data_IF_278356299834
#
_entry.id   IF_278356299834
#
_cell.length_a   1.000
_cell.length_b   1.000
_cell.length_c   1.000
_cell.angle_alpha   90.00
_cell.angle_beta   90.00
_cell.angle_gamma   90.00
#
_symmetry.space_group_name_H-M   'P 1'
#
loop_
_entity.id
_entity.type
_entity.pdbx_description
1 polymer ?
#
# COMPACT_ATOMS: atom_id res chain seq x y z
N UNK A 1 -2.01 20.99 26.58
CA UNK A 1 0.02 20.04 26.95
C UNK A 1 0.21 19.44 26.34
N UNK A 2 -0.88 18.45 26.01
CA UNK A 2 -0.54 16.96 24.99
C UNK A 2 -0.32 17.83 23.45
N UNK A 3 -1.07 18.60 23.03
CA UNK A 3 -1.16 19.39 21.91
C UNK A 3 0.36 19.56 21.86
N UNK A 4 1.19 20.21 22.40
CA UNK A 4 3.40 20.72 22.52
C UNK A 4 3.71 19.29 22.74
N UNK A 5 3.23 18.25 22.61
CA UNK A 5 4.10 17.12 22.80
C UNK A 5 3.84 16.34 21.25
N UNK A 6 3.07 16.67 20.66
CA UNK A 6 2.10 15.74 19.47
C UNK A 6 3.59 15.86 18.51
N UNK A 7 3.83 17.50 18.31
CA UNK A 7 5.09 18.01 17.52
C UNK A 7 6.47 16.90 17.82
N UNK A 8 6.66 16.44 19.26
CA UNK A 8 7.77 15.39 18.99
C UNK A 8 7.67 14.10 18.64
N UNK A 9 6.36 13.87 18.10
CA UNK A 9 6.21 12.53 17.53
C UNK A 9 5.84 12.67 15.87
N UNK A 10 5.31 13.94 15.58
CA UNK A 10 5.77 13.82 13.95
C UNK A 10 7.08 13.27 13.30
N UNK A 11 7.86 13.71 14.13
CA UNK A 11 9.91 13.25 13.74
C UNK A 11 10.15 12.03 14.00
N UNK A 12 8.79 10.82 14.52
CA UNK A 12 8.92 9.57 14.85
C UNK A 12 7.93 8.60 13.98
N UNK A 13 6.81 9.74 13.07
CA UNK A 13 5.60 8.82 12.40
C UNK A 13 6.34 8.72 10.83
N UNK A 14 6.54 7.68 10.16
CA UNK A 14 6.98 7.22 9.04
C UNK A 14 6.00 8.24 8.17
N UNK A 15 4.40 8.35 8.43
CA UNK A 15 4.14 9.34 7.19
C UNK A 15 4.68 10.74 7.26
N UNK A 16 5.55 11.17 7.64
CA UNK A 16 6.73 12.14 7.83
C UNK A 16 7.88 12.00 6.84
N UNK A 17 7.96 10.97 6.46
CA UNK A 17 9.30 10.64 6.08
C UNK A 17 9.16 9.90 4.75
N UNK A 18 7.93 9.50 4.13
CA UNK A 18 7.26 8.52 3.04
C UNK A 18 7.92 9.14 1.73
N UNK A 19 7.90 10.93 1.80
CA UNK A 19 8.47 11.72 0.54
C UNK A 19 10.27 11.65 0.39
N UNK A 20 10.62 11.41 1.42
CA UNK A 20 11.52 10.83 1.32
C UNK A 20 12.50 9.40 1.19
N UNK A 21 11.60 8.54 0.11
CA UNK A 21 11.92 7.25 0.21
C UNK A 21 12.53 7.22 -1.57
N UNK A 22 11.92 8.35 -2.45
CA UNK A 22 12.30 7.98 -3.35
C UNK A 22 13.26 9.46 -4.26
N UNK A 23 12.75 10.33 -3.98
CA UNK A 23 12.86 11.57 -5.03
C UNK A 23 13.78 12.45 -4.03
N UNK A 24 13.07 12.55 -2.76
CA UNK A 24 14.09 13.78 -1.76
C UNK A 24 14.73 12.56 -0.76
N UNK A 25 15.57 12.15 -0.92
CA UNK A 25 16.31 11.35 -0.19
C UNK A 25 16.75 12.04 0.99
N UNK A 26 16.69 11.39 2.40
CA UNK A 26 17.25 11.68 3.61
C UNK A 26 19.16 11.93 2.97
N UNK A 27 19.93 12.11 3.70
CA UNK A 27 21.50 11.84 3.55
C UNK A 27 21.60 10.80 3.70
N UNK A 28 22.69 10.27 2.46
CA UNK A 28 23.40 8.85 2.77
C UNK A 28 22.20 8.16 2.33
N UNK A 29 20.78 8.01 1.94
CA UNK A 29 20.03 7.09 1.67
C UNK A 29 20.12 7.22 0.29
N UNK A 30 20.25 6.05 -0.34
CA UNK A 30 19.56 6.20 -2.22
C UNK A 30 18.12 5.86 -2.13
N UNK A 31 17.97 6.54 -3.69
CA UNK A 31 16.35 6.26 -3.90
C UNK A 31 16.17 4.61 -3.98
N UNK A 32 14.88 4.38 -3.39
CA UNK A 32 14.23 3.21 -3.28
C UNK A 32 13.04 3.15 -4.00
N UNK A 33 12.68 1.85 -4.71
CA UNK A 33 11.72 1.29 -5.17
C UNK A 33 10.70 0.46 -4.26
N UNK A 34 9.34 0.79 -4.23
CA UNK A 34 8.49 0.31 -3.14
C UNK A 34 7.13 -0.47 -3.65
N UNK A 35 7.02 -1.35 -2.80
CA UNK A 35 6.05 -2.48 -3.18
C UNK A 35 4.94 -2.26 -1.88
N UNK A 36 3.34 -1.56 -2.44
CA UNK A 36 2.53 -2.01 -1.53
C UNK A 36 1.24 -2.69 -1.55
N UNK A 37 1.20 -3.92 -0.63
CA UNK A 37 0.49 -4.77 -0.83
C UNK A 37 -1.14 -4.26 0.41
N UNK A 38 -2.13 -3.60 0.08
CA UNK A 38 -2.72 -3.31 0.47
C UNK A 38 -3.82 -3.92 0.85
N UNK A 39 -4.50 -4.69 1.72
CA UNK A 39 -5.82 -5.48 2.43
C UNK A 39 -7.18 -4.22 2.30
N UNK A 40 -8.04 -4.63 1.39
CA UNK A 40 -9.18 -3.39 1.66
C UNK A 40 -9.99 -3.88 2.80
N UNK A 41 -10.37 -3.41 3.50
CA UNK A 41 -11.21 -3.50 4.47
C UNK A 41 -10.21 -3.95 5.82
N UNK A 42 -8.92 -4.02 5.83
CA UNK A 42 -8.29 -4.29 7.22
C UNK A 42 -8.75 -3.34 8.18
N UNK A 43 -8.93 -3.87 9.43
CA UNK A 43 -9.41 -3.72 10.61
C UNK A 43 -8.23 -2.64 11.57
N UNK A 44 -7.03 -2.81 11.04
CA UNK A 44 -5.86 -2.50 11.85
C UNK A 44 -5.19 -1.10 11.50
N UNK A 45 -5.28 -1.49 10.07
CA UNK A 45 -5.01 -0.44 9.09
C UNK A 45 -5.48 0.29 8.07
N UNK A 46 -6.48 1.20 8.04
CA UNK A 46 -7.17 1.83 6.57
C UNK A 46 -6.54 1.69 5.56
N UNK A 47 -6.66 1.60 4.49
CA UNK A 47 -6.58 2.01 3.10
C UNK A 47 -6.05 3.04 2.78
N UNK A 48 -7.07 4.36 3.44
CA UNK A 48 -6.38 5.39 3.32
C UNK A 48 -4.99 5.53 3.80
N UNK A 49 -4.72 5.34 4.90
CA UNK A 49 -3.45 5.38 4.93
C UNK A 49 -2.18 4.53 3.83
N UNK A 50 -2.56 3.47 3.49
CA UNK A 50 -1.66 3.20 2.20
C UNK A 50 -1.53 4.55 0.81
N UNK A 51 -2.70 5.11 1.08
CA UNK A 51 -3.13 5.94 -0.13
C UNK A 51 -2.35 7.19 -0.29
N UNK A 52 -2.47 7.80 1.29
CA UNK A 52 -1.27 8.58 1.86
C UNK A 52 -0.05 8.50 1.80
N UNK A 53 0.12 7.26 2.36
CA UNK A 53 1.72 7.03 1.59
C UNK A 53 2.46 6.80 0.48
N UNK A 54 1.20 6.34 -0.78
CA UNK A 54 1.75 5.92 -2.22
C UNK A 54 1.66 7.55 -2.48
N UNK A 55 1.02 8.62 -2.07
CA UNK A 55 0.73 9.61 -2.86
C UNK A 55 2.19 10.61 -2.24
N UNK A 56 2.38 10.24 -0.96
CA UNK A 56 3.77 10.85 -0.61
C UNK A 56 5.25 10.50 -0.94
N UNK A 57 4.72 9.54 -1.21
CA UNK A 57 6.15 8.29 -2.06
C UNK A 57 6.29 9.36 -3.55
N UNK A 58 4.89 9.25 -4.09
CA UNK A 58 4.73 10.06 -5.27
C UNK A 58 5.62 8.84 -6.57
N UNK A 59 5.04 8.60 -7.47
CA UNK A 59 5.36 7.86 -9.21
C UNK A 59 4.79 6.77 -8.22
N UNK A 60 4.08 6.28 -7.52
CA UNK A 60 3.43 4.81 -7.51
C UNK A 60 2.29 4.57 -8.51
N UNK A 61 2.41 3.74 -8.78
CA UNK A 61 1.21 2.86 -9.95
C UNK A 61 0.71 2.33 -9.20
N UNK A 62 -0.85 2.68 -9.26
CA UNK A 62 -1.81 1.58 -9.16
C UNK A 62 -1.41 0.29 -10.37
N UNK A 63 -1.87 -1.09 -9.97
CA UNK A 63 -1.48 -2.15 -10.70
C UNK A 63 -2.72 -2.86 -11.53
N UNK A 64 -2.77 -2.45 -12.51
CA UNK A 64 -4.23 -3.05 -13.39
C UNK A 64 -3.94 -4.81 -13.96
N UNK A 65 -4.69 -5.64 -13.38
CA UNK A 65 -6.47 -4.93 -12.92
C UNK A 65 -6.62 -4.42 -11.70
N UNK A 66 -7.07 -3.43 -12.14
CA UNK A 66 -7.59 -3.05 -10.22
C UNK A 66 -8.83 -3.36 -9.90
N UNK A 67 -8.58 -3.61 -8.44
CA UNK A 67 -10.21 -3.41 -7.93
C UNK A 67 -11.08 -2.09 -7.63
N UNK A 68 -10.25 -0.77 -7.67
CA UNK A 68 -11.44 -0.04 -7.71
C UNK A 68 -10.08 1.16 -8.33
N UNK A 69 -10.45 2.60 -8.90
CA UNK A 69 -9.92 2.95 -9.00
C UNK A 69 -9.54 4.00 -7.73
N UNK A 70 -7.93 4.78 -7.84
CA UNK A 70 -7.81 5.41 -6.68
C UNK A 70 -7.41 6.83 -6.87
N UNK A 71 -7.94 7.71 -5.98
CA UNK A 71 -7.80 8.86 -6.54
C UNK A 71 -6.50 9.24 -5.95
N UNK A 72 -5.75 10.29 -7.31
CA UNK A 72 -4.52 10.52 -7.51
C UNK A 72 -3.16 9.71 -7.31
N UNK A 73 -3.50 8.75 -7.89
CA UNK A 73 -2.87 7.16 -8.28
C UNK A 73 -3.03 6.82 -9.43
N UNK A 74 -2.09 6.92 -10.23
CA UNK A 74 -2.38 6.55 -11.69
C UNK A 74 -1.94 4.91 -12.17
N UNK A 75 -2.77 4.51 -12.93
CA UNK A 75 -3.18 3.04 -13.49
C UNK A 75 -1.59 2.39 -13.91
N UNK A 76 -0.88 1.15 -13.97
CA UNK A 76 -0.36 0.99 -14.84
C UNK A 76 -0.48 -0.77 -14.68
N UNK A 77 -0.49 -1.49 -16.44
CA UNK A 77 -0.57 -2.64 -16.72
C UNK A 77 0.83 -3.36 -16.01
N UNK A 78 0.05 -4.53 -15.32
CA UNK A 78 1.58 -5.67 -14.78
C UNK A 78 2.09 -6.37 -16.66
N UNK A 79 3.27 -6.69 -16.62
CA UNK A 79 4.76 -6.55 -15.57
C UNK A 79 4.97 -4.71 -15.63
N UNK A 80 4.93 -4.26 -14.13
CA UNK A 80 5.85 -3.05 -14.37
C UNK A 80 7.03 -2.81 -13.41
N UNK A 81 8.21 -2.23 -13.84
CA UNK A 81 9.16 -1.73 -13.20
C UNK A 81 9.40 -0.50 -12.25
N UNK A 82 9.46 -0.56 -11.28
CA UNK A 82 9.40 0.65 -10.24
C UNK A 82 8.40 0.53 -9.13
N UNK A 83 7.82 1.66 -8.43
CA UNK A 83 7.52 1.34 -7.44
C UNK A 83 5.74 1.47 -7.53
N UNK A 84 5.12 0.61 -6.66
CA UNK A 84 3.50 0.37 -7.11
C UNK A 84 2.54 -0.44 -5.98
N UNK A 85 1.40 -0.13 -6.15
CA UNK A 85 0.59 -0.53 -5.05
C UNK A 85 -0.40 -1.92 -5.77
N UNK A 86 -1.03 -2.97 -4.97
CA UNK A 86 -1.62 -3.46 -4.48
C UNK A 86 -2.97 -3.89 -3.91
N UNK A 87 -3.94 -3.40 -4.22
CA UNK A 87 -4.85 -3.67 -3.64
C UNK A 87 -5.43 -4.84 -3.43
N UNK A 88 -5.97 -5.36 -2.77
CA UNK A 88 -6.39 -7.43 -2.27
C UNK A 88 -8.28 -6.78 -1.67
N UNK A 89 -8.48 -7.77 -2.38
CA UNK A 89 -10.21 -7.42 -2.04
C UNK A 89 -10.12 -8.77 -1.63
N UNK A 90 -10.80 -8.92 -0.03
CA UNK A 90 -10.99 -10.34 0.72
C UNK A 90 -12.93 -10.36 0.47
N UNK A 91 -13.58 -10.00 -0.14
CA UNK A 91 -14.98 -10.12 0.13
C UNK A 91 -15.72 -9.56 1.06
N UNK A 92 -15.02 -8.45 2.07
CA UNK A 92 -15.46 -7.32 2.86
C UNK A 92 -16.51 -6.94 2.50
N UNK A 93 -17.11 -6.28 3.73
CA UNK A 93 -17.87 -5.04 3.64
C UNK A 93 -17.38 -3.83 3.36
N UNK A 94 -17.74 -2.72 2.69
CA UNK A 94 -17.51 -1.40 2.14
C UNK A 94 -16.74 -0.71 3.67
N UNK A 95 -15.59 -0.26 3.14
CA UNK A 95 -14.90 0.51 4.18
C UNK A 95 -15.58 1.54 5.58
N UNK A 96 -16.11 2.02 6.37
CA UNK A 96 -16.18 2.81 7.23
C UNK A 96 -15.47 4.33 6.47
N UNK A 97 -16.60 5.39 6.13
CA UNK A 97 -16.35 6.20 6.01
C UNK A 97 -16.09 7.77 7.61
N UNK A 98 -16.03 7.02 8.03
CA UNK A 98 -16.08 8.04 10.00
C UNK A 98 -14.70 6.75 10.22
N UNK A 99 -14.33 7.77 11.37
CA UNK A 99 -13.48 7.21 12.13
C UNK A 99 -13.38 5.90 13.38
N UNK A 100 -14.19 4.96 12.40
CA UNK A 100 -14.55 3.35 13.76
C UNK A 100 -13.29 2.90 12.31
N UNK A 101 -12.61 1.78 13.06
CA UNK A 101 -12.34 0.53 12.03
C UNK A 101 -13.46 -0.51 11.29
N UNK A 102 -12.89 -0.82 10.57
CA UNK A 102 -14.23 -2.26 10.24
C UNK A 102 -14.08 -3.03 11.29
N UNK A 103 -15.05 -3.67 11.31
CA UNK A 103 -15.41 -4.54 12.26
C UNK A 103 -16.22 -5.95 11.57
N UNK A 104 -16.58 -5.67 10.19
CA UNK A 104 -17.55 -7.08 9.55
C UNK A 104 -16.88 -8.14 8.89
N UNK A 105 -16.62 -9.29 8.98
CA UNK A 105 -15.94 -10.19 8.72
C UNK A 105 -14.80 -10.40 9.19
N UNK A 106 -13.42 -11.07 8.67
CA UNK A 106 -12.20 -11.52 9.62
C UNK A 106 -11.41 -10.43 8.91
N UNK A 107 -10.85 -10.40 9.92
CA UNK A 107 -9.12 -9.07 9.77
C UNK A 107 -8.72 -9.06 8.51
N UNK A 108 -8.63 -8.56 7.60
CA UNK A 108 -7.75 -9.49 6.52
C UNK A 108 -6.23 -8.95 6.59
N UNK A 109 -5.76 -8.09 7.87
CA UNK A 109 -4.57 -7.70 7.97
C UNK A 109 -3.13 -8.23 7.83
N UNK A 110 -3.48 -9.55 8.09
CA UNK A 110 -2.43 -10.80 7.78
C UNK A 110 -2.27 -11.57 6.23
N UNK A 111 -3.62 -11.40 5.77
CA UNK A 111 -4.07 -11.93 4.41
C UNK A 111 -3.17 -11.70 3.58
N UNK A 112 -3.02 -10.60 2.76
CA UNK A 112 -1.91 -10.69 1.73
C UNK A 112 -0.63 -11.33 1.27
N UNK A 113 -0.23 -11.47 2.77
CA UNK A 113 1.01 -12.49 3.21
C UNK A 113 1.32 -13.53 3.50
N UNK A 114 -0.13 -14.50 3.68
CA UNK A 114 -0.19 -15.62 3.26
C UNK A 114 -0.64 -15.97 1.93
N UNK A 115 -0.88 -15.01 1.03
CA UNK A 115 -1.27 -15.23 -0.52
C UNK A 115 0.31 -15.85 -0.69
N UNK A 116 0.03 -17.11 -1.56
CA UNK A 116 1.21 -18.17 -2.31
C UNK A 116 1.70 -16.32 -3.69
N UNK A 117 0.53 -16.24 -4.36
CA UNK A 117 0.85 -15.23 -5.42
C UNK A 117 1.40 -13.72 -4.98
N UNK A 118 0.75 -13.29 -3.83
CA UNK A 118 1.38 -12.21 -3.24
C UNK A 118 3.23 -12.67 -2.88
N UNK A 119 3.42 -13.49 -2.14
CA UNK A 119 4.82 -13.76 -1.77
C UNK A 119 5.58 -14.07 -2.68
N UNK A 120 5.33 -14.34 -4.11
CA UNK A 120 6.17 -14.78 -5.54
C UNK A 120 5.82 -13.03 -6.08
N UNK A 121 5.19 -12.32 -5.99
CA UNK A 121 5.12 -11.11 -6.61
C UNK A 121 5.94 -10.03 -5.61
N UNK A 122 6.29 -10.36 -4.26
CA UNK A 122 7.45 -9.70 -3.55
C UNK A 122 8.62 -10.51 -3.67
N UNK A 123 8.99 -11.70 -3.72
CA UNK A 123 10.51 -11.97 -4.18
C UNK A 123 10.59 -11.73 -5.32
N UNK A 124 9.51 -11.49 -6.75
CA UNK A 124 9.90 -10.86 -8.05
C UNK A 124 10.32 -9.52 -7.79
N UNK A 125 9.67 -8.81 -7.10
CA UNK A 125 10.18 -7.13 -7.13
C UNK A 125 11.59 -7.26 -6.10
N UNK A 126 11.71 -7.50 -5.08
CA UNK A 126 12.80 -7.84 -4.65
C UNK A 126 14.23 -8.09 -4.94
N UNK A 127 14.19 -9.00 -6.25
CA UNK A 127 15.36 -9.33 -6.60
C UNK A 127 15.18 -8.46 -8.34
N UNK A 128 13.98 -8.09 -8.62
CA UNK A 128 14.10 -7.19 -10.36
C UNK A 128 13.43 -6.17 -10.51
N UNK A 129 13.28 -5.32 -9.02
CA UNK A 129 12.32 -4.02 -9.42
C UNK A 129 11.21 -4.18 -10.44
N UNK A 130 10.65 -5.75 -10.71
CA UNK A 130 9.39 -5.58 -11.39
C UNK A 130 8.28 -6.19 -10.69
N UNK A 131 7.04 -5.47 -10.69
CA UNK A 131 5.91 -6.33 -10.04
C UNK A 131 5.12 -6.93 -11.29
N UNK A 132 4.74 -7.77 -10.89
CA UNK A 132 3.78 -9.19 -11.61
C UNK A 132 2.89 -9.28 -10.62
N UNK A 133 1.71 -9.59 -11.26
CA UNK A 133 0.13 -10.26 -10.72
C UNK A 133 0.01 -11.63 -10.96
N UNK A 134 -0.05 -12.45 -10.14
CA UNK A 134 0.19 -13.47 -10.09
C UNK A 134 -2.05 -13.69 -9.91
N UNK A 135 -2.47 -12.86 -9.78
CA UNK A 135 -4.38 -13.02 -9.79
C UNK A 135 -4.71 -13.35 -11.02
N UNK A 136 -6.01 -13.74 -11.04
CA UNK A 136 -6.91 -13.63 -12.29
C UNK A 136 -7.96 -12.88 -12.02
N UNK A 137 -7.50 -11.69 -13.27
CA UNK A 137 -8.33 -10.52 -12.97
C UNK A 137 -7.88 -9.69 -11.70
N UNK A 138 -8.63 -8.73 -10.84
CA UNK A 138 -7.81 -7.75 -10.03
C UNK A 138 -8.14 -9.19 -8.76
N UNK A 139 -6.98 -8.22 -7.92
CA UNK A 139 -6.60 -9.46 -6.64
C UNK A 139 -7.77 -9.38 -5.73
N UNK A 140 -8.54 -10.67 -6.17
CA UNK A 140 -9.91 -10.92 -5.19
C UNK A 140 -9.71 -12.39 -4.76
N UNK A 141 -8.81 -12.77 -3.47
CA UNK A 141 -8.77 -14.55 -3.39
C UNK A 141 -10.13 -14.60 -2.65
N UNK A 142 -10.20 -15.91 -2.94
CA UNK A 142 -11.59 -16.29 -2.12
C UNK A 142 -11.25 -16.65 -0.15
#
# INVERSE_FOLDING_TARGET
>A
MLALLQILWDRAEPTGYSHTIRTDNLPGSPPKEILIEVAIGDHQVSTLGAHVMARAIGGVADIAPENRAIWGIDSAAAPYTGSAMVEYDFGLAPEPTTNIPPSDGEDPHAKPRELPGAAQMLDRFLRTGVVETYCDGACDPE
#
